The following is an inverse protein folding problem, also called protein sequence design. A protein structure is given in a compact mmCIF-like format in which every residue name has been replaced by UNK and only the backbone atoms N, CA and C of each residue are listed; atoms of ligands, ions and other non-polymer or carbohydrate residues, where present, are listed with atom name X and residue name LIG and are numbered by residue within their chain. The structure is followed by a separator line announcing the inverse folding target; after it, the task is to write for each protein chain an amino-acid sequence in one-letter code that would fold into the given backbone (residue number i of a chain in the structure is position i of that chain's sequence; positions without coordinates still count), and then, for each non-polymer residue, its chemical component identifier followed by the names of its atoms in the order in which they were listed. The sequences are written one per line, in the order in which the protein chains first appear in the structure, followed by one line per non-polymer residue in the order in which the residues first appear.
data_IF_949012913724
#
_entry.id   IF_949012913724
#
_cell.length_a   1.000
_cell.length_b   1.000
_cell.length_c   1.000
_cell.angle_alpha   90.00
_cell.angle_beta   90.00
_cell.angle_gamma   90.00
#
_symmetry.space_group_name_H-M   'P 1'
#
loop_
_entity.id
_entity.type
_entity.pdbx_description
1 polymer ?
#
# COMPACT_ATOMS: atom_id res chain seq x y z
N UNK A 1 -9.72 7.22 0.13
CA UNK A 1 -10.36 6.73 -0.78
C UNK A 1 -9.88 8.60 -2.20
N UNK A 2 -9.88 8.05 -3.30
CA UNK A 2 -9.79 9.10 -4.21
C UNK A 2 -10.76 8.82 -5.55
N UNK A 3 -10.87 9.62 -6.08
CA UNK A 3 -11.79 9.80 -7.70
C UNK A 3 -10.41 9.87 -8.55
N UNK A 4 -10.98 9.19 -10.04
CA UNK A 4 -10.30 9.31 -11.50
C UNK A 4 -9.80 10.89 -11.57
N UNK A 5 -8.60 11.13 -11.95
CA UNK A 5 -8.05 12.82 -12.14
C UNK A 5 -7.70 13.77 -10.83
N UNK A 6 -7.94 13.28 -9.18
CA UNK A 6 -7.88 13.72 -8.26
C UNK A 6 -6.28 13.75 -8.03
N UNK A 7 -5.96 14.39 -7.45
CA UNK A 7 -4.09 14.53 -7.11
C UNK A 7 -3.62 13.72 -5.90
N UNK A 8 -4.42 12.49 -5.58
CA UNK A 8 -3.99 11.49 -4.46
C UNK A 8 -2.44 10.89 -4.76
N UNK A 9 -2.14 11.23 -5.76
CA UNK A 9 -0.63 10.44 -6.02
C UNK A 9 0.33 11.65 -5.46
N UNK A 10 -0.06 12.95 -5.78
CA UNK A 10 0.99 13.87 -4.82
C UNK A 10 0.92 14.12 -3.62
N UNK A 11 -0.40 13.57 -2.98
CA UNK A 11 -1.15 13.59 -1.56
C UNK A 11 -0.60 12.63 -1.02
N UNK A 12 -0.29 11.32 -1.64
CA UNK A 12 0.64 10.19 -0.81
C UNK A 12 1.97 10.36 -1.01
N UNK A 13 2.88 11.13 -2.03
CA UNK A 13 4.34 11.82 -2.17
C UNK A 13 4.18 12.42 -0.87
N UNK A 14 3.23 13.21 -0.55
CA UNK A 14 3.77 14.11 0.55
C UNK A 14 3.46 13.99 1.96
N UNK A 15 2.57 12.55 2.06
CA UNK A 15 2.70 12.19 3.51
C UNK A 15 4.26 11.57 3.62
N UNK A 16 4.34 10.42 2.15
CA UNK A 16 5.98 10.29 2.64
C UNK A 16 7.38 11.15 3.07
N UNK A 17 6.75 11.78 2.17
CA UNK A 17 7.61 13.37 2.52
C UNK A 17 7.53 13.95 4.24
N UNK A 18 6.75 13.97 4.39
CA UNK A 18 6.19 14.69 5.35
C UNK A 18 6.15 13.91 6.78
N UNK A 19 6.18 12.60 6.61
CA UNK A 19 5.79 11.42 7.30
C UNK A 19 6.88 11.03 8.56
N UNK A 20 6.54 11.28 9.81
CA UNK A 20 8.11 11.16 10.46
C UNK A 20 7.60 11.01 12.21
N UNK A 21 8.31 10.32 12.82
CA UNK A 21 8.07 10.37 14.16
C UNK A 21 7.72 11.78 15.17
N UNK A 22 7.04 11.74 15.67
CA UNK A 22 6.62 13.06 16.53
C UNK A 22 7.42 12.93 17.59
N UNK A 23 8.44 13.76 17.88
CA UNK A 23 9.26 14.12 18.20
C UNK A 23 8.63 14.75 19.40
N UNK A 24 8.77 13.82 20.65
CA UNK A 24 7.96 14.43 22.11
C UNK A 24 9.50 14.33 22.79
N UNK A 25 9.27 15.44 23.58
CA UNK A 25 10.60 15.73 24.74
C UNK A 25 10.23 14.91 25.85
N UNK A 26 11.38 13.91 25.99
CA UNK A 26 11.39 12.80 27.35
C UNK A 26 10.61 11.52 27.26
N UNK A 27 11.92 10.44 27.29
CA UNK A 27 11.73 9.36 27.95
C UNK A 27 11.40 8.06 27.22
N UNK A 28 11.97 7.47 26.18
CA UNK A 28 11.92 6.32 26.15
C UNK A 28 12.68 6.05 24.97
N UNK A 29 13.79 5.18 24.74
CA UNK A 29 14.72 4.38 23.91
C UNK A 29 14.79 4.54 22.14
N UNK A 30 13.65 4.79 22.10
CA UNK A 30 13.23 4.54 20.63
C UNK A 30 12.73 5.85 20.02
N UNK A 31 13.54 7.08 19.84
CA UNK A 31 13.48 8.05 19.36
C UNK A 31 14.17 8.64 18.40
N UNK A 32 15.12 7.70 17.57
CA UNK A 32 15.63 7.77 16.35
C UNK A 32 14.78 7.91 15.00
N UNK A 33 15.19 9.37 14.38
CA UNK A 33 14.48 9.06 13.09
C UNK A 33 14.85 7.93 12.07
N UNK A 34 16.40 7.42 12.53
CA UNK A 34 16.86 6.14 11.43
C UNK A 34 16.15 4.89 11.76
N UNK A 35 14.89 5.40 12.95
CA UNK A 35 14.01 4.14 12.65
C UNK A 35 12.96 3.58 12.02
N UNK A 36 12.74 4.87 11.25
CA UNK A 36 11.77 4.93 10.12
C UNK A 36 11.63 4.70 8.66
N UNK A 37 10.93 3.36 8.27
CA UNK A 37 11.48 3.13 7.35
C UNK A 37 9.73 3.21 6.12
N UNK A 38 10.05 3.22 4.69
CA UNK A 38 9.05 3.44 4.19
C UNK A 38 9.02 2.44 3.35
N UNK A 39 7.93 1.61 3.04
CA UNK A 39 7.72 0.69 1.95
C UNK A 39 6.48 1.15 1.02
N UNK A 40 6.70 1.59 -0.16
CA UNK A 40 5.70 1.83 -1.15
C UNK A 40 5.46 0.37 -2.01
N UNK A 41 4.31 1.02 -2.46
CA UNK A 41 3.94 -0.54 -3.25
C UNK A 41 3.20 0.02 -4.49
N UNK A 42 3.52 -0.14 -5.79
CA UNK A 42 2.49 0.20 -6.67
C UNK A 42 2.42 -0.61 -7.53
N UNK A 43 0.77 -0.44 -7.79
CA UNK A 43 0.35 -2.26 -8.51
C UNK A 43 -0.48 -1.22 -9.60
N UNK A 44 -0.49 -1.79 -10.60
CA UNK A 44 -0.80 -1.14 -12.16
C UNK A 44 -0.80 0.18 -12.35
N UNK A 45 0.25 1.32 -12.08
CA UNK A 45 0.62 2.47 -11.86
C UNK A 45 1.13 2.51 -13.73
N UNK A 46 0.47 3.91 -14.05
CA UNK A 46 1.45 4.67 -15.31
C UNK A 46 2.90 4.53 -14.97
N UNK A 47 3.45 4.35 -15.83
CA UNK A 47 4.93 4.60 -16.17
C UNK A 47 5.23 5.99 -16.06
N UNK A 48 4.29 7.70 -15.70
CA UNK A 48 4.54 8.72 -15.62
C UNK A 48 4.53 8.79 -14.01
N UNK A 49 3.48 8.11 -13.21
CA UNK A 49 3.17 8.02 -12.06
C UNK A 49 4.64 7.70 -11.30
N UNK A 50 5.35 6.18 -11.93
CA UNK A 50 6.22 5.57 -11.36
C UNK A 50 7.37 6.48 -11.52
N UNK A 51 7.81 7.01 -12.60
CA UNK A 51 8.61 8.08 -13.07
C UNK A 51 8.55 9.28 -11.77
N UNK A 52 7.18 10.13 -11.40
CA UNK A 52 7.23 11.07 -10.18
C UNK A 52 7.48 10.41 -8.86
N UNK A 53 7.21 9.10 -8.34
CA UNK A 53 7.25 8.58 -7.30
C UNK A 53 8.99 8.43 -6.74
N UNK A 54 9.66 7.69 -8.29
CA UNK A 54 10.67 7.96 -8.25
C UNK A 54 12.03 9.04 -8.21
N UNK A 55 11.53 10.10 -8.48
CA UNK A 55 11.76 11.11 -9.14
C UNK A 55 11.59 11.89 -7.31
N UNK A 56 10.52 12.14 -6.79
CA UNK A 56 9.86 12.47 -5.25
C UNK A 56 10.98 11.86 -4.40
N UNK A 57 11.24 10.51 -4.27
CA UNK A 57 11.89 9.74 -3.70
C UNK A 57 13.45 10.19 -3.47
N UNK A 58 14.43 10.35 -5.23
CA UNK A 58 15.55 10.71 -5.29
C UNK A 58 15.90 12.05 -5.12
N UNK A 59 14.62 13.25 -5.06
CA UNK A 59 15.26 14.72 -4.67
C UNK A 59 14.83 14.79 -3.25
N UNK A 60 14.05 14.36 -2.80
CA UNK A 60 14.38 14.43 -1.13
C UNK A 60 15.25 13.47 -0.20
N UNK A 61 16.19 12.89 -0.60
CA UNK A 61 17.36 12.46 -0.32
C UNK A 61 16.86 10.71 0.55
N UNK A 62 14.98 10.22 0.65
CA UNK A 62 14.65 9.17 1.40
C UNK A 62 14.85 8.06 0.90
N UNK A 63 15.70 7.59 -0.34
CA UNK A 63 16.02 7.06 -1.16
C UNK A 63 16.45 5.64 -0.11
N UNK A 64 17.45 6.40 0.38
CA UNK A 64 18.21 5.08 1.91
C UNK A 64 17.35 4.24 2.89
N UNK A 65 15.88 4.65 3.15
CA UNK A 65 15.20 4.48 4.22
C UNK A 65 13.76 3.72 3.22
N UNK A 66 13.65 4.00 1.85
CA UNK A 66 12.59 3.54 1.05
C UNK A 66 12.44 2.14 0.66
N UNK A 67 11.86 1.13 0.60
CA UNK A 67 11.83 -0.19 -0.94
C UNK A 67 10.54 -0.13 -1.13
N UNK A 68 10.66 0.58 -2.68
CA UNK A 68 9.75 0.29 -3.27
C UNK A 68 9.59 -0.99 -4.34
N UNK A 69 8.02 -1.47 -4.50
CA UNK A 69 7.66 -2.14 -5.29
C UNK A 69 6.87 -2.17 -6.24
N UNK A 70 7.01 -2.16 -7.73
CA UNK A 70 6.51 -1.20 -8.60
C UNK A 70 6.25 -2.03 -9.63
N UNK A 71 4.86 -2.10 -9.84
CA UNK A 71 4.43 -3.34 -11.04
C UNK A 71 3.69 -2.12 -11.64
N UNK A 72 3.75 -1.85 -13.00
CA UNK A 72 3.55 -0.94 -14.13
C UNK A 72 2.19 -1.82 -14.80
N UNK A 73 1.82 -0.73 -15.32
CA UNK A 73 0.54 -1.16 -15.94
C UNK A 73 0.20 -1.67 -17.30
N UNK A 74 1.70 -2.08 -17.84
CA UNK A 74 2.25 -3.11 -18.60
C UNK A 74 2.62 -4.66 -18.36
N UNK A 75 2.77 -4.24 -16.63
CA UNK A 75 3.18 -5.35 -16.50
C UNK A 75 2.18 -6.88 -16.21
N UNK A 76 2.73 -7.88 -15.87
CA UNK A 76 1.55 -9.01 -15.83
C UNK A 76 0.45 -8.70 -14.74
N UNK A 77 -0.84 -8.98 -14.91
CA UNK A 77 -1.71 -8.66 -13.55
C UNK A 77 -1.64 -9.91 -12.18
N UNK A 78 -1.28 -11.22 -12.90
CA UNK A 78 -0.39 -11.79 -11.55
C UNK A 78 -0.08 -11.64 -10.66
N UNK A 79 0.89 -10.22 -11.01
CA UNK A 79 2.28 -9.52 -10.07
C UNK A 79 1.39 -8.62 -9.38
N UNK A 80 0.35 -7.87 -9.72
CA UNK A 80 -0.24 -7.37 -8.93
C UNK A 80 -0.96 -7.87 -7.36
N UNK A 81 -1.14 -9.17 -7.75
CA UNK A 81 -1.94 -9.91 -6.50
C UNK A 81 -0.85 -9.99 -5.42
N UNK A 82 0.27 -10.21 -6.06
CA UNK A 82 1.54 -10.77 -5.21
C UNK A 82 2.33 -9.58 -4.65
N UNK A 83 2.39 -8.72 -5.29
CA UNK A 83 2.65 -6.75 -5.06
C UNK A 83 2.90 -6.82 -3.61
N UNK A 84 1.18 -6.42 -3.47
CA UNK A 84 1.29 -5.97 -1.82
C UNK A 84 1.78 -7.00 -0.81
N UNK A 85 1.11 -8.45 -1.07
CA UNK A 85 1.77 -9.57 -0.22
C UNK A 85 3.37 -9.32 0.07
N UNK A 86 4.23 -9.21 -0.88
CA UNK A 86 5.84 -8.88 -0.44
C UNK A 86 5.97 -7.62 -0.24
N UNK A 87 5.34 -6.26 -0.22
CA UNK A 87 5.75 -5.32 0.51
C UNK A 87 5.19 -5.81 1.94
N UNK A 88 4.09 -6.11 2.20
CA UNK A 88 3.76 -6.46 3.69
C UNK A 88 4.75 -7.36 4.13
N UNK A 89 5.07 -8.37 3.80
CA UNK A 89 6.12 -9.34 4.20
C UNK A 89 7.35 -8.76 4.83
N UNK A 90 7.71 -7.94 3.39
CA UNK A 90 8.84 -6.85 3.74
C UNK A 90 9.11 -5.95 5.19
N UNK A 91 7.83 -5.31 5.24
CA UNK A 91 7.34 -4.50 6.30
C UNK A 91 6.88 -4.86 7.66
N UNK A 92 6.92 -6.64 7.72
CA UNK A 92 6.65 -7.07 8.75
C UNK A 92 8.17 -7.65 8.97
N UNK A 93 9.05 -7.84 8.14
CA UNK A 93 10.26 -8.25 8.37
C UNK A 93 11.17 -6.88 9.16
N UNK A 94 10.92 -5.62 8.44
CA UNK A 94 11.75 -4.26 9.33
C UNK A 94 11.00 -3.81 10.49
N UNK A 95 9.40 -4.27 10.58
CA UNK A 95 8.65 -3.56 12.22
C UNK A 95 9.03 -4.71 13.31
N UNK A 96 9.21 -6.21 13.07
CA UNK A 96 9.10 -7.34 13.99
C UNK A 96 10.65 -8.01 14.80
N UNK A 97 11.43 -7.78 13.62
CA UNK A 97 12.96 -8.94 13.46
C UNK A 97 13.72 -7.45 13.83
N UNK A 98 13.96 -6.34 13.12
CA UNK A 98 14.40 -5.31 12.99
C UNK A 98 14.05 -3.88 13.83
N UNK A 99 12.97 -4.10 14.47
CA UNK A 99 12.20 -3.33 15.20
C UNK A 99 12.12 -1.94 14.68
N UNK A 100 11.59 -1.74 13.74
CA UNK A 100 11.74 -0.20 12.45
C UNK A 100 10.37 -0.01 12.90
N UNK A 101 9.74 1.63 12.78
CA UNK A 101 8.53 1.82 12.65
C UNK A 101 8.43 1.99 10.74
N UNK A 102 7.49 1.38 10.60
CA UNK A 102 7.09 1.02 9.06
C UNK A 102 5.42 1.18 8.04
N UNK A 103 6.14 2.66 7.49
CA UNK A 103 4.70 2.90 6.86
C UNK A 103 4.85 2.32 5.78
N UNK A 104 3.44 1.45 4.90
CA UNK A 104 3.51 1.23 3.97
C UNK A 104 2.22 1.86 3.33
N UNK A 105 2.66 1.92 1.82
CA UNK A 105 1.85 3.11 1.16
C UNK A 105 1.57 1.77 0.38
N UNK A 106 0.22 1.18 -0.51
CA UNK A 106 -0.17 0.47 -1.32
C UNK A 106 -1.19 1.38 -2.21
N UNK A 107 -0.74 1.68 -3.68
CA UNK A 107 -1.54 2.00 -4.56
C UNK A 107 -1.38 1.26 -6.04
N UNK A 108 -2.40 1.28 -6.62
CA UNK A 108 -3.77 1.53 -6.61
C UNK A 108 -4.55 0.28 -6.19
N UNK A 109 -5.31 0.45 -4.91
CA UNK A 109 -5.98 -1.37 -4.22
C UNK A 109 -7.58 -1.30 -5.45
N UNK A 110 -7.69 0.06 -6.00
CA UNK A 110 -8.45 -0.65 -7.62
C UNK A 110 -8.51 -1.26 -8.79
N UNK A 111 -6.87 -1.17 -8.75
CA UNK A 111 -6.39 -2.23 -10.01
C UNK A 111 -5.90 -3.69 -9.29
N UNK A 112 -5.58 -3.68 -8.08
CA UNK A 112 -5.73 -4.73 -6.99
C UNK A 112 -6.89 -5.76 -7.32
N UNK A 113 -8.23 -4.82 -6.92
CA UNK A 113 -9.50 -5.47 -7.26
C UNK A 113 -9.61 -6.33 -8.58
N UNK A 114 -9.38 -4.91 -9.34
CA UNK A 114 -9.57 -5.57 -10.88
C UNK A 114 -8.70 -6.68 -11.72
N UNK A 115 -7.68 -6.67 -10.84
CA UNK A 115 -6.56 -7.97 -11.25
C UNK A 115 -7.20 -9.49 -10.33
N UNK A 116 -7.61 -9.30 -9.33
CA UNK A 116 -8.28 -10.44 -8.72
C UNK A 116 -9.02 -10.55 -9.74
N UNK A 117 -10.56 -9.44 -9.60
CA UNK A 117 -11.54 -10.19 -10.89
C UNK A 117 -11.02 -11.00 -11.93
N UNK A 118 -10.19 -10.79 -13.17
CA UNK A 118 -9.68 -11.06 -13.94
C UNK A 118 -9.12 -13.00 -13.66
N UNK A 119 -8.86 -12.82 -12.23
CA UNK A 119 -8.29 -14.31 -12.20
C UNK A 119 -9.26 -15.00 -11.99
N UNK A 120 -10.20 -14.51 -11.32
CA UNK A 120 -11.81 -15.45 -11.02
C UNK A 120 -12.06 -15.52 -12.20
N UNK A 121 -12.36 -14.70 -13.22
CA UNK A 121 -13.03 -14.71 -14.01
C UNK A 121 -12.21 -15.92 -15.04
N UNK A 122 -11.04 -15.61 -14.91
CA UNK A 122 -10.00 -16.88 -15.91
C UNK A 122 -9.85 -18.51 -15.57
N UNK A 123 -10.81 -18.20 -14.15
CA UNK A 123 -11.00 -19.60 -13.42
C UNK A 123 -12.26 -20.07 -13.46
N UNK A 124 -13.21 -19.30 -13.93
CA UNK A 124 -14.46 -19.63 -14.35
C UNK A 124 -15.16 -19.47 -12.94
N UNK A 125 -14.99 -19.03 -11.61
CA UNK A 125 -15.88 -18.84 -10.65
C UNK A 125 -16.96 -18.20 -10.70
N UNK A 126 -17.61 -18.34 -9.68
CA UNK A 126 -19.21 -17.72 -9.23
C UNK A 126 -18.27 -16.64 -9.14
N UNK A 127 -19.43 -15.31 -10.17
CA UNK A 127 -19.25 -13.88 -9.38
C UNK A 127 -19.88 -13.52 -8.54
N UNK A 128 -19.41 -12.34 -7.79
CA UNK A 128 -20.11 -12.54 -6.74
C UNK A 128 -20.78 -10.67 -7.19
N UNK A 129 -21.11 -9.40 -6.25
CA UNK A 129 -21.50 -8.15 -6.75
C UNK A 129 -20.86 -7.48 -7.67
N UNK A 130 -21.62 -7.48 -8.53
CA UNK A 130 -20.74 -6.17 -9.90
C UNK A 130 -19.56 -7.63 -10.81
N UNK A 131 -19.65 -8.49 -10.37
CA UNK A 131 -18.78 -9.15 -11.03
C UNK A 131 -17.27 -9.36 -11.17
N UNK A 132 -17.13 -9.10 -9.06
CA UNK A 132 -15.80 -9.07 -8.21
C UNK A 132 -16.10 -10.68 -7.35
N UNK A 133 -14.93 -11.19 -7.54
CA UNK A 133 -15.16 -12.85 -6.66
C UNK A 133 -15.59 -12.66 -5.46
N UNK A 134 -16.38 -13.94 -5.06
CA UNK A 134 -17.63 -13.57 -3.48
C UNK A 134 -16.29 -13.71 -2.88
N UNK A 135 -15.27 -13.85 -2.21
CA UNK A 135 -14.39 -14.28 -1.41
C UNK A 135 -13.28 -12.40 -1.38
N UNK A 136 -13.55 -11.55 -1.88
CA UNK A 136 -13.12 -10.13 -2.49
C UNK A 136 -12.49 -9.72 -0.23
N UNK A 137 -14.06 -10.04 -0.17
CA UNK A 137 -13.51 -9.32 1.42
C UNK A 137 -12.45 -9.78 2.09
N UNK A 138 -12.58 -11.29 2.55
CA UNK A 138 -11.60 -12.49 3.22
C UNK A 138 -10.41 -11.73 2.30
N UNK A 139 -9.82 -11.54 1.20
CA UNK A 139 -8.88 -11.36 0.44
C UNK A 139 -8.34 -10.12 0.71
N UNK A 140 -9.00 -9.45 0.79
CA UNK A 140 -8.59 -7.80 1.37
C UNK A 140 -8.10 -7.68 2.84
N UNK A 141 -9.20 -8.68 3.66
CA UNK A 141 -8.58 -8.66 5.00
C UNK A 141 -7.38 -8.92 5.24
N UNK A 142 -6.81 -10.10 4.27
CA UNK A 142 -5.57 -10.94 4.78
C UNK A 142 -4.28 -9.86 4.63
N UNK A 143 -4.70 -8.78 3.46
CA UNK A 143 -4.05 -7.10 3.18
C UNK A 143 -4.04 -6.57 4.24
N UNK A 144 -5.24 -6.11 4.75
CA UNK A 144 -4.94 -4.82 5.35
C UNK A 144 -5.16 -5.31 7.13
N UNK A 145 -5.41 -6.69 7.83
CA UNK A 145 -5.26 -6.92 8.81
C UNK A 145 -3.53 -7.12 9.50
N UNK A 146 -2.78 -6.75 8.18
CA UNK A 146 -1.06 -7.17 8.70
C UNK A 146 -0.84 -5.13 9.04
N UNK A 147 -1.28 -4.96 9.68
CA UNK A 147 -1.02 -3.59 10.30
C UNK A 147 -1.02 -3.68 11.82
N UNK A 148 -0.01 -2.68 12.53
CA UNK A 148 -0.33 -2.73 13.78
C UNK A 148 1.13 -3.16 14.48
N UNK A 149 0.75 -3.25 16.01
CA UNK A 149 2.37 -3.50 16.94
C UNK A 149 1.60 -4.79 17.95
N UNK A 150 2.92 -5.50 18.01
CA UNK A 150 2.84 -6.80 18.97
C UNK A 150 3.16 -6.14 20.56
N UNK A 151 2.52 -6.89 20.99
CA UNK A 151 3.04 -6.59 22.60
C UNK A 151 4.24 -7.16 22.90
N UNK A 152 5.15 -7.05 23.35
CA UNK A 152 6.98 -7.24 23.57
C UNK A 152 7.60 -6.97 22.45
N UNK A 153 7.35 -6.25 21.50
CA UNK A 153 8.19 -5.59 20.30
C UNK A 153 8.03 -3.94 20.10
N UNK A 154 9.13 -3.15 19.85
CA UNK A 154 9.04 -1.96 19.96
C UNK A 154 8.45 -1.07 18.23
N UNK A 155 8.80 -2.22 17.25
CA UNK A 155 8.51 -1.53 15.62
C UNK A 155 6.96 -1.54 15.95
N UNK A 156 6.35 -1.07 14.59
CA UNK A 156 4.66 -0.74 14.13
C UNK A 156 4.90 -0.54 12.30
N UNK A 157 3.54 -1.40 12.23
CA UNK A 157 3.49 -1.36 10.96
C UNK A 157 2.04 -0.24 10.77
N UNK A 158 2.51 1.23 9.57
CA UNK A 158 1.29 1.91 9.96
C UNK A 158 0.88 1.32 8.20
N UNK A 159 -0.68 1.08 7.63
CA UNK A 159 -0.57 0.94 6.25
C UNK A 159 -1.74 2.00 5.92
N UNK A 160 -1.44 2.71 4.79
CA UNK A 160 -2.34 3.95 3.93
C UNK A 160 -2.40 3.35 2.74
N UNK A 161 -3.53 2.07 2.69
CA UNK A 161 -4.34 1.86 0.99
C UNK A 161 -4.73 3.27 0.11
N UNK A 162 -4.27 3.31 -0.87
CA UNK A 162 -4.74 4.62 -1.82
C UNK A 162 -6.16 3.48 -2.66
N UNK A 163 -7.00 3.71 -2.97
CA UNK A 163 -8.20 3.67 -3.77
C UNK A 163 -8.66 4.69 -4.86
N UNK A 164 -8.61 4.67 -6.08
CA UNK A 164 -9.53 5.10 -6.66
C UNK A 164 -11.25 4.42 -7.18
N UNK A 165 -11.83 5.33 -6.40
CA UNK A 165 -13.58 4.49 -6.79
C UNK A 165 -14.18 5.43 -8.23
N UNK A 166 -14.55 4.08 -8.60
CA UNK A 166 -14.84 3.90 -10.36
C UNK A 166 -16.30 4.74 -10.09
N UNK A 167 -16.41 5.82 -11.07
CA UNK A 167 -17.71 6.60 -10.77
C UNK A 167 -17.97 7.60 -9.73
N UNK A 168 -16.82 8.02 -8.96
CA UNK A 168 -16.58 8.27 -7.23
C UNK A 168 -17.77 8.04 -6.66
N UNK A 169 -18.31 6.39 -6.84
CA UNK A 169 -19.16 5.86 -6.48
C UNK A 169 -18.92 5.14 -5.34
N UNK A 170 -19.26 5.31 -3.92
CA UNK A 170 -19.01 5.21 -2.57
C UNK A 170 -19.28 3.87 -2.66
N UNK A 171 -20.34 2.87 -2.83
CA UNK A 171 -21.43 2.07 -3.05
C UNK A 171 -20.63 0.77 -3.16
N UNK A 172 -20.11 1.11 -4.50
CA UNK A 172 -18.79 0.41 -5.08
C UNK A 172 -18.30 -0.81 -4.02
N UNK A 173 -18.67 -1.87 -4.56
CA UNK A 173 -17.79 -3.59 -3.58
C UNK A 173 -16.24 -3.02 -3.10
N UNK A 174 -15.46 -2.41 -4.08
CA UNK A 174 -14.42 -1.83 -3.49
C UNK A 174 -13.97 -1.19 -2.50
N UNK A 175 -14.56 0.24 -2.34
CA UNK A 175 -14.95 0.80 -1.28
C UNK A 175 -15.66 0.41 0.09
N UNK A 176 -16.62 -0.32 -0.84
CA UNK A 176 -17.35 -0.64 0.44
C UNK A 176 -16.89 -1.89 1.05
N UNK A 177 -15.97 -2.74 0.87
CA UNK A 177 -15.43 -3.80 1.59
C UNK A 177 -14.04 -3.38 1.73
N UNK A 178 -13.09 -2.23 2.13
CA UNK A 178 -12.03 -1.53 2.05
C UNK A 178 -12.11 -0.51 3.79
#
# INVERSE_FOLDING_TARGET
FSAAGLPHNEIAAQICRQAGLVQKSKDVMDYSADNFAIVFAAMGVNMETARFFKSDFEENGSMDNVCLFLNLANDPTIERIITPRLALTTAEYLAYQCEKHVLVILTDMSSYAEALREVSAAREEVPGRRGFPGYMYTDLATIYERAGRVEGRNGSITQIPILTMPNDDITHPIPDLT
#
